data_IF_959390652335
#
_entry.id   IF_959390652335
#
_cell.length_a   1.000
_cell.length_b   1.000
_cell.length_c   1.000
_cell.angle_alpha   90.00
_cell.angle_beta   90.00
_cell.angle_gamma   90.00
#
_symmetry.space_group_name_H-M   'P 1'
#
loop_
_entity.id
_entity.type
_entity.pdbx_description
1 polymer ?
#
# COMPACT_ATOMS: atom_id res chain seq x y z
N UNK A 1 -31.50 -16.83 -69.28
CA UNK A 1 -30.15 -15.74 -69.43
C UNK A 1 -29.93 -15.88 -67.38
N UNK A 2 -28.68 -16.31 -66.86
CA UNK A 2 -28.03 -16.77 -65.60
C UNK A 2 -26.57 -15.72 -65.60
N UNK A 3 -27.33 -14.51 -64.97
CA UNK A 3 -26.51 -13.95 -64.90
C UNK A 3 -25.30 -14.95 -63.62
N UNK A 4 -23.68 -14.15 -63.93
CA UNK A 4 -22.40 -14.67 -63.06
C UNK A 4 -22.30 -13.70 -62.05
N UNK A 5 -22.13 -15.00 -60.89
CA UNK A 5 -22.26 -14.42 -59.44
C UNK A 5 -20.29 -13.57 -59.28
N UNK A 6 -20.45 -12.63 -58.85
CA UNK A 6 -19.22 -11.53 -59.22
C UNK A 6 -18.39 -12.61 -58.02
N UNK A 7 -17.27 -12.60 -58.83
CA UNK A 7 -15.95 -13.19 -58.01
C UNK A 7 -15.17 -12.07 -56.95
N UNK A 8 -15.21 -12.75 -55.94
CA UNK A 8 -14.24 -11.87 -54.91
C UNK A 8 -12.98 -12.28 -55.27
N UNK A 9 -12.31 -10.90 -55.24
CA UNK A 9 -10.94 -10.76 -55.58
C UNK A 9 -10.05 -11.63 -54.27
N UNK A 10 -9.23 -12.16 -54.79
CA UNK A 10 -7.90 -13.08 -54.26
C UNK A 10 -7.11 -11.77 -53.44
N UNK A 11 -7.21 -10.50 -53.35
CA UNK A 11 -6.82 -9.41 -53.06
C UNK A 11 -7.75 -9.29 -51.48
N UNK A 12 -8.54 -9.30 -51.48
CA UNK A 12 -9.82 -9.13 -50.46
C UNK A 12 -9.53 -9.75 -49.08
N UNK A 13 -8.86 -11.62 -49.67
CA UNK A 13 -8.87 -12.81 -48.97
C UNK A 13 -7.37 -12.03 -48.16
N UNK A 14 -6.77 -11.26 -49.01
CA UNK A 14 -5.20 -11.37 -48.14
C UNK A 14 -5.44 -9.92 -47.27
N UNK A 15 -6.26 -9.01 -47.54
CA UNK A 15 -7.01 -8.13 -46.42
C UNK A 15 -7.37 -8.21 -45.00
N UNK A 16 -7.91 -9.38 -45.30
CA UNK A 16 -9.15 -10.31 -44.36
C UNK A 16 -8.30 -11.24 -43.41
N UNK A 17 -7.36 -11.37 -43.96
CA UNK A 17 -5.62 -12.32 -43.17
C UNK A 17 -4.78 -11.53 -42.36
N UNK A 18 -4.88 -10.43 -42.35
CA UNK A 18 -4.44 -9.20 -41.54
C UNK A 18 -5.09 -9.01 -40.28
N UNK A 19 -4.46 -9.59 -38.98
CA UNK A 19 -5.14 -8.93 -37.19
C UNK A 19 -6.07 -10.11 -37.45
N UNK A 20 -5.30 -11.11 -37.24
CA UNK A 20 -4.95 -12.36 -36.25
C UNK A 20 -3.70 -13.03 -36.00
N UNK A 21 -3.15 -12.05 -35.54
CA UNK A 21 -1.89 -13.26 -34.70
C UNK A 21 -2.48 -13.21 -33.16
N UNK A 22 -2.93 -14.55 -33.07
CA UNK A 22 -3.15 -15.02 -32.36
C UNK A 22 -2.19 -14.88 -31.04
N UNK A 23 -2.15 -14.07 -30.53
CA UNK A 23 -1.23 -13.89 -29.43
C UNK A 23 -1.00 -15.39 -28.45
N UNK A 24 -0.07 -15.99 -28.32
CA UNK A 24 0.17 -17.04 -27.63
C UNK A 24 0.04 -17.07 -25.92
N UNK A 25 -0.72 -18.12 -25.77
CA UNK A 25 -0.53 -18.44 -23.91
C UNK A 25 -0.04 -17.58 -23.24
N UNK A 26 1.47 -18.49 -23.85
CA UNK A 26 3.78 -17.74 -22.89
C UNK A 26 3.03 -16.37 -23.23
N UNK A 27 2.96 -15.72 -24.53
CA UNK A 27 3.56 -14.32 -24.49
C UNK A 27 2.09 -13.23 -23.88
N UNK A 28 0.92 -13.74 -23.82
CA UNK A 28 -0.35 -13.36 -23.02
C UNK A 28 0.47 -12.95 -21.56
N UNK A 29 0.95 -14.28 -20.99
CA UNK A 29 1.69 -14.18 -20.03
C UNK A 29 2.38 -13.44 -19.43
N UNK A 30 3.53 -13.09 -20.45
CA UNK A 30 4.63 -12.46 -20.46
C UNK A 30 4.40 -10.69 -20.18
N UNK A 31 3.14 -10.91 -21.05
CA UNK A 31 2.38 -9.36 -21.03
C UNK A 31 2.12 -8.79 -20.16
N UNK A 32 1.35 -9.74 -19.34
CA UNK A 32 0.49 -9.57 -18.18
C UNK A 32 1.15 -9.07 -17.07
N UNK A 33 2.47 -9.71 -16.89
CA UNK A 33 3.38 -9.93 -16.00
C UNK A 33 4.18 -8.36 -15.94
N UNK A 34 4.43 -8.19 -16.94
CA UNK A 34 5.06 -7.06 -17.51
C UNK A 34 4.07 -5.89 -17.07
N UNK A 35 3.26 -5.88 -17.54
CA UNK A 35 1.63 -4.77 -16.83
C UNK A 35 1.91 -4.88 -15.66
N UNK A 36 1.69 -5.77 -14.94
CA UNK A 36 1.63 -5.79 -13.38
C UNK A 36 2.91 -5.05 -12.50
N UNK A 37 4.23 -5.58 -13.41
CA UNK A 37 5.46 -4.65 -12.88
C UNK A 37 5.45 -3.68 -13.16
N UNK A 38 4.84 -2.74 -14.50
CA UNK A 38 4.46 -1.83 -14.74
C UNK A 38 3.74 -0.77 -14.39
N UNK A 39 3.02 -1.42 -13.00
CA UNK A 39 1.50 -0.84 -12.38
C UNK A 39 0.43 -0.70 -13.44
N UNK A 40 0.40 -0.85 -14.88
CA UNK A 40 -0.79 -0.91 -15.58
C UNK A 40 -2.18 -1.84 -15.16
N UNK A 41 -3.07 -1.28 -15.60
CA UNK A 41 -4.12 -1.75 -15.28
C UNK A 41 -5.14 -3.09 -15.82
N UNK A 42 -5.70 -4.10 -15.58
CA UNK A 42 -5.96 -4.89 -16.38
C UNK A 42 -6.77 -4.79 -17.87
N UNK A 43 -6.86 -3.29 -17.66
CA UNK A 43 -7.62 -2.55 -19.12
C UNK A 43 -6.99 -2.35 -20.05
N UNK A 44 -5.72 -1.86 -19.24
CA UNK A 44 -4.40 -1.29 -20.10
C UNK A 44 -3.49 -2.24 -20.62
N UNK A 45 -3.30 -3.17 -19.99
CA UNK A 45 -2.85 -4.31 -20.18
C UNK A 45 -3.95 -4.95 -21.51
N UNK A 46 -4.88 -5.14 -21.81
CA UNK A 46 -6.02 -5.59 -22.61
C UNK A 46 -5.31 -4.79 -23.79
N UNK A 47 -5.60 -3.52 -23.36
CA UNK A 47 -5.40 -2.71 -24.59
C UNK A 47 -4.18 -3.02 -25.58
N UNK A 48 -3.12 -3.20 -24.79
CA UNK A 48 -1.62 -3.65 -24.80
C UNK A 48 -1.63 -5.01 -25.99
N UNK A 49 -2.26 -5.99 -25.62
CA UNK A 49 -2.53 -7.31 -26.19
C UNK A 49 -3.72 -7.00 -27.58
N UNK A 50 -4.54 -5.66 -27.54
CA UNK A 50 -5.73 -5.82 -28.41
C UNK A 50 -6.92 -6.62 -28.01
N UNK A 51 -7.06 -7.35 -26.84
CA UNK A 51 -7.71 -8.46 -26.33
C UNK A 51 -9.05 -7.58 -25.38
N UNK A 52 -10.11 -8.66 -25.31
CA UNK A 52 -10.88 -7.30 -24.36
C UNK A 52 -10.33 -8.23 -22.51
N UNK A 53 -10.95 -7.17 -21.93
CA UNK A 53 -10.30 -6.75 -20.04
C UNK A 53 -10.90 -8.28 -20.05
N UNK A 54 -11.49 -9.39 -19.83
CA UNK A 54 -12.19 -10.22 -19.44
C UNK A 54 -11.26 -11.45 -19.93
N UNK A 55 -10.88 -11.39 -21.13
CA UNK A 55 -9.36 -12.32 -21.53
C UNK A 55 -8.47 -12.46 -20.56
N UNK A 56 -8.08 -11.11 -20.43
CA UNK A 56 -6.50 -10.93 -18.97
C UNK A 56 -7.07 -11.45 -17.69
N UNK A 57 -8.06 -10.80 -17.30
CA UNK A 57 -9.12 -11.79 -15.78
C UNK A 57 -9.19 -13.15 -16.08
N UNK A 58 -9.08 -13.75 -17.24
CA UNK A 58 -9.66 -15.28 -16.97
C UNK A 58 -7.58 -15.88 -17.48
N UNK A 59 -6.71 -15.15 -17.89
CA UNK A 59 -5.48 -15.52 -17.99
C UNK A 59 -4.91 -15.37 -16.32
N UNK A 60 -5.01 -14.52 -15.88
CA UNK A 60 -4.92 -13.95 -14.46
C UNK A 60 -5.03 -15.56 -13.44
N UNK A 61 -6.98 -15.35 -13.51
CA UNK A 61 -7.22 -16.75 -12.75
C UNK A 61 -6.41 -18.02 -12.83
N UNK A 62 -6.48 -18.10 -14.43
CA UNK A 62 -5.84 -19.22 -15.17
C UNK A 62 -4.22 -19.31 -14.51
N UNK A 63 -3.22 -18.63 -14.11
CA UNK A 63 -2.08 -18.15 -13.60
C UNK A 63 -1.84 -18.47 -12.09
N UNK A 64 -3.16 -18.03 -11.52
CA UNK A 64 -3.46 -17.91 -10.36
C UNK A 64 -3.46 -19.39 -9.66
N UNK A 65 -4.35 -20.57 -10.35
CA UNK A 65 -4.52 -21.54 -10.33
C UNK A 65 -3.39 -22.34 -10.65
N UNK A 66 -2.74 -22.60 -11.40
CA UNK A 66 -1.12 -22.69 -11.82
C UNK A 66 -0.27 -22.50 -10.71
N UNK A 67 -0.01 -21.64 -9.85
CA UNK A 67 0.26 -21.18 -8.98
C UNK A 67 1.67 -20.56 -9.39
N UNK A 68 1.32 -20.04 -10.60
CA UNK A 68 1.97 -18.94 -10.81
C UNK A 68 3.27 -18.35 -10.28
N UNK A 69 4.87 -18.88 -9.99
CA UNK A 69 5.82 -18.07 -9.20
C UNK A 69 6.17 -16.52 -9.52
N UNK A 70 5.93 -16.50 -11.33
CA UNK A 70 6.35 -15.20 -11.26
C UNK A 70 4.90 -14.52 -11.33
N UNK A 71 4.02 -14.76 -11.39
CA UNK A 71 2.45 -13.79 -10.99
C UNK A 71 3.03 -12.97 -9.28
N UNK A 72 3.22 -14.45 -8.71
CA UNK A 72 3.13 -13.87 -7.25
C UNK A 72 4.45 -13.08 -6.82
N UNK A 73 5.31 -13.08 -7.64
CA UNK A 73 7.09 -11.90 -7.46
C UNK A 73 6.53 -10.78 -8.28
N UNK A 74 5.67 -10.73 -9.16
CA UNK A 74 5.02 -9.32 -9.80
C UNK A 74 4.38 -8.60 -8.68
N UNK A 75 3.16 -9.18 -7.68
CA UNK A 75 2.47 -8.51 -7.31
C UNK A 75 3.22 -8.07 -5.50
N UNK A 76 4.23 -9.43 -5.36
CA UNK A 76 4.88 -8.66 -4.50
C UNK A 76 5.77 -7.16 -4.49
N UNK A 77 6.51 -7.66 -5.46
CA UNK A 77 7.22 -6.41 -6.12
C UNK A 77 6.19 -5.22 -6.49
N UNK A 78 5.28 -5.07 -7.11
CA UNK A 78 4.55 -3.91 -6.91
C UNK A 78 3.94 -3.40 -5.34
N UNK A 79 3.67 -4.50 -4.61
CA UNK A 79 3.23 -3.57 -2.87
C UNK A 79 4.48 -3.06 -2.36
N UNK A 80 5.97 -3.61 -2.48
CA UNK A 80 6.97 -2.86 -2.28
C UNK A 80 7.37 -1.46 -3.17
N UNK A 81 6.59 -1.27 -3.96
CA UNK A 81 7.34 -0.43 -4.78
C UNK A 81 6.18 0.82 -4.22
N UNK A 82 4.79 0.41 -4.13
CA UNK A 82 4.05 1.24 -3.55
C UNK A 82 4.20 1.60 -2.15
N UNK A 83 4.31 0.35 -1.52
CA UNK A 83 4.91 0.82 -0.06
C UNK A 83 6.19 2.00 0.15
N UNK A 84 7.68 2.12 -0.74
CA UNK A 84 8.22 2.79 -0.91
C UNK A 84 7.68 4.17 -1.34
N UNK A 85 6.98 4.34 -2.35
CA UNK A 85 6.08 5.81 -3.16
C UNK A 85 5.87 6.25 -1.72
N UNK A 86 4.76 5.71 -0.90
CA UNK A 86 4.14 6.07 0.45
C UNK A 86 5.13 6.63 1.30
N UNK A 87 6.29 5.37 1.67
CA UNK A 87 6.97 6.49 2.44
C UNK A 87 7.92 7.61 2.12
N UNK A 88 7.82 7.50 0.82
CA UNK A 88 8.04 8.98 0.04
C UNK A 88 7.96 10.24 0.47
N UNK A 89 6.28 9.96 -0.36
CA UNK A 89 5.38 11.24 -0.12
C UNK A 89 5.14 11.50 1.89
N UNK A 90 5.31 10.39 2.76
CA UNK A 90 5.45 11.12 3.73
C UNK A 90 6.34 11.91 4.58
N UNK A 91 7.33 10.84 3.89
CA UNK A 91 9.11 11.77 4.38
C UNK A 91 9.23 13.36 3.76
N UNK A 92 8.57 13.88 2.54
CA UNK A 92 8.53 14.91 1.89
C UNK A 92 7.62 15.88 2.49
N UNK A 93 6.07 15.15 3.59
CA UNK A 93 5.54 15.75 3.94
C UNK A 93 5.82 15.94 5.47
N UNK A 94 6.88 15.24 6.39
CA UNK A 94 7.23 15.86 7.40
C UNK A 94 8.55 16.89 7.57
N UNK A 95 9.33 16.63 6.34
CA UNK A 95 10.54 17.52 5.97
C UNK A 95 9.67 18.92 5.86
N UNK A 96 8.72 18.81 4.63
CA UNK A 96 8.06 20.58 4.75
C UNK A 96 7.26 20.94 6.32
N UNK A 97 6.85 19.95 7.06
CA UNK A 97 6.35 20.41 8.25
C UNK A 97 7.16 20.60 9.32
N UNK A 98 8.12 20.22 9.17
CA UNK A 98 9.66 20.61 10.18
C UNK A 98 9.83 21.85 9.54
N UNK A 99 10.50 22.31 7.63
CA UNK A 99 10.62 23.18 8.00
C UNK A 99 9.82 24.86 7.82
N UNK A 100 8.31 24.65 8.13
CA UNK A 100 7.51 25.09 8.35
C UNK A 100 7.18 25.59 9.78
N UNK A 101 7.49 24.58 10.81
CA UNK A 101 7.50 24.62 11.97
C UNK A 101 8.58 24.29 12.97
N UNK A 102 9.42 24.16 12.18
CA UNK A 102 10.82 23.78 12.97
C UNK A 102 11.04 22.61 13.92
N UNK A 103 9.59 21.70 13.95
CA UNK A 103 9.76 20.50 14.17
C UNK A 103 9.19 19.24 13.31
N UNK A 104 9.25 17.88 13.73
CA UNK A 104 8.50 16.94 13.27
C UNK A 104 7.48 16.85 13.19
N UNK A 105 6.53 16.31 12.72
CA UNK A 105 4.55 16.37 12.82
C UNK A 105 4.48 15.08 14.06
N UNK A 106 5.80 14.25 14.31
CA UNK A 106 6.05 13.20 15.64
C UNK A 106 5.72 13.55 17.19
N UNK A 107 7.20 14.79 16.06
CA UNK A 107 7.22 15.36 17.62
C UNK A 107 6.24 16.87 18.28
N UNK A 108 5.47 16.91 16.80
CA UNK A 108 4.75 17.96 17.61
C UNK A 108 2.80 17.19 18.34
N UNK A 109 3.04 15.90 17.62
CA UNK A 109 1.97 14.89 17.87
C UNK A 109 2.39 14.71 19.90
N UNK A 110 3.71 13.88 19.79
CA UNK A 110 4.13 13.67 20.88
C UNK A 110 3.81 14.75 21.88
N UNK A 111 3.89 16.17 21.76
CA UNK A 111 3.94 17.51 22.76
C UNK A 111 2.19 17.63 22.91
N UNK A 112 1.35 17.27 21.84
CA UNK A 112 0.04 17.41 22.14
C UNK A 112 -0.41 16.51 22.91
N UNK A 113 0.14 15.21 22.65
CA UNK A 113 -0.44 14.40 23.71
C UNK A 113 -0.42 14.02 25.21
N UNK A 114 1.03 14.68 25.73
CA UNK A 114 0.87 14.96 26.89
C UNK A 114 0.64 15.83 27.27
N UNK A 115 0.18 17.13 26.58
CA UNK A 115 -0.33 18.08 26.90
C UNK A 115 -1.83 18.09 27.43
N UNK A 116 -2.45 16.65 26.42
CA UNK A 116 -4.11 16.33 26.54
C UNK A 116 -4.28 15.35 27.37
N UNK A 117 -3.48 15.05 27.36
CA UNK A 117 -3.39 14.24 28.57
C UNK A 117 -2.59 13.88 30.48
N UNK A 118 -1.97 15.40 30.27
CA UNK A 118 -1.07 15.75 31.20
C UNK A 118 -1.38 15.51 32.83
N UNK A 119 -3.02 15.50 32.91
CA UNK A 119 -3.57 15.15 34.35
C UNK A 119 -3.36 13.66 34.46
N UNK A 120 -4.17 12.64 33.93
CA UNK A 120 -3.66 11.11 33.75
C UNK A 120 -1.86 10.95 33.75
N UNK A 121 -1.38 11.30 33.06
CA UNK A 121 0.09 11.41 32.55
C UNK A 121 0.97 11.96 34.29
N UNK A 122 0.62 12.68 34.85
CA UNK A 122 0.96 12.83 36.33
C UNK A 122 0.72 12.51 37.31
N UNK A 123 -0.17 11.49 37.17
CA UNK A 123 -0.91 10.81 38.17
C UNK A 123 -0.01 9.69 37.98
N UNK A 124 -0.04 9.26 36.93
CA UNK A 124 0.86 7.66 36.54
C UNK A 124 2.56 8.49 36.92
N UNK A 125 3.05 9.41 37.09
CA UNK A 125 4.55 9.85 37.17
C UNK A 125 4.58 9.89 38.14
N UNK A 126 3.77 10.43 39.45
CA UNK A 126 3.42 10.45 40.63
C UNK A 126 3.30 8.61 41.26
N UNK A 127 2.87 8.13 40.67
CA UNK A 127 2.37 6.98 41.50
C UNK A 127 3.11 5.97 41.87
N UNK A 128 3.68 5.39 42.74
CA UNK A 128 4.07 4.32 43.70
C UNK A 128 4.20 2.96 42.24
N UNK A 129 2.78 2.77 42.21
CA UNK A 129 2.90 1.40 41.54
C UNK A 129 2.57 2.32 39.80
N UNK A 130 3.13 2.47 38.76
CA UNK A 130 3.05 2.88 37.53
C UNK A 130 2.48 2.14 37.00
N UNK A 131 2.78 0.87 36.52
CA UNK A 131 1.78 -0.77 35.80
C UNK A 131 0.28 -0.45 36.51
N UNK A 132 0.17 -0.35 37.60
CA UNK A 132 -1.25 -0.18 37.66
C UNK A 132 -1.98 0.71 37.61
N UNK A 133 -1.34 2.21 37.70
CA UNK A 133 -1.91 3.48 37.57
C UNK A 133 -2.42 3.65 35.85
N UNK A 134 -0.98 2.82 35.00
CA UNK A 134 -1.59 2.82 33.78
C UNK A 134 -2.31 1.84 33.31
N UNK A 135 -3.00 0.53 33.77
CA UNK A 135 -4.26 -0.27 33.81
C UNK A 135 -5.09 0.82 34.12
N UNK A 136 -5.45 1.33 34.84
CA UNK A 136 -6.38 1.89 35.34
C UNK A 136 -6.91 2.74 34.23
N UNK A 137 -6.15 3.21 32.97
CA UNK A 137 -6.66 3.38 32.15
C UNK A 137 -7.43 2.98 31.22
N UNK A 138 -8.71 3.51 29.98
CA UNK A 138 -9.19 3.14 29.01
C UNK A 138 -7.76 2.48 28.51
N UNK A 139 -8.62 1.51 27.59
CA UNK A 139 -7.71 0.41 26.34
C UNK A 139 -7.21 1.07 25.30
N UNK A 140 -7.79 2.37 24.70
CA UNK A 140 -7.63 3.31 24.01
C UNK A 140 -6.69 4.60 24.27
N UNK A 141 -7.18 5.16 25.62
CA UNK A 141 -6.01 6.06 25.77
C UNK A 141 -4.82 4.97 25.65
N UNK A 142 -4.55 4.03 26.42
CA UNK A 142 -3.14 2.76 26.69
C UNK A 142 -2.75 3.28 24.79
N UNK A 143 -3.52 2.64 24.06
CA UNK A 143 -2.84 2.52 22.57
C UNK A 143 -2.40 3.66 22.14
N UNK A 144 -3.18 4.89 22.54
CA UNK A 144 -2.99 6.21 21.71
C UNK A 144 -1.66 6.60 22.28
N UNK A 145 -1.32 6.61 23.86
CA UNK A 145 0.12 7.08 24.32
C UNK A 145 1.16 6.00 24.03
N UNK A 146 0.55 4.48 23.34
CA UNK A 146 2.24 3.91 23.23
C UNK A 146 2.25 4.17 21.52
N UNK A 147 1.30 4.62 20.82
CA UNK A 147 1.40 4.78 19.05
C UNK A 147 2.21 6.13 19.40
N UNK A 148 2.30 7.10 19.95
CA UNK A 148 2.59 8.34 20.30
C UNK A 148 4.35 8.38 21.07
N UNK A 149 4.98 7.32 21.69
CA UNK A 149 5.54 6.76 22.50
C UNK A 149 5.70 7.56 23.69
N UNK A 150 4.80 7.78 24.25
CA UNK A 150 4.70 8.26 25.46
C UNK A 150 5.03 6.94 26.15
N UNK A 151 4.29 5.76 25.98
CA UNK A 151 4.08 4.27 26.73
C UNK A 151 5.14 3.57 25.77
N UNK A 152 5.79 2.74 26.81
CA UNK A 152 7.07 1.86 26.23
C UNK A 152 6.79 0.56 26.71
N UNK A 153 6.83 -1.08 26.61
CA UNK A 153 6.86 -2.17 27.08
C UNK A 153 5.49 -2.88 27.04
N UNK A 154 5.63 -3.84 27.07
CA UNK A 154 4.36 -4.83 26.59
C UNK A 154 4.18 -5.22 28.40
N UNK A 155 2.88 -5.79 28.43
CA UNK A 155 1.82 -6.80 29.51
C UNK A 155 2.94 -5.64 31.07
N UNK A 156 2.28 -6.96 31.75
CA UNK A 156 3.27 -6.50 33.38
C UNK A 156 4.52 -5.03 33.40
N UNK A 157 5.20 -4.97 32.30
CA UNK A 157 6.11 -3.90 32.01
C UNK A 157 6.02 -2.92 31.10
N UNK A 158 4.63 -2.38 31.44
CA UNK A 158 4.00 -1.02 30.50
C UNK A 158 4.67 0.01 31.35
N UNK A 159 4.88 1.14 30.75
CA UNK A 159 5.42 2.48 31.41
C UNK A 159 5.73 3.26 30.87
N UNK A 160 6.26 4.85 31.52
CA UNK A 160 6.30 5.81 30.73
C UNK A 160 8.05 6.05 30.30
N UNK A 161 7.85 6.79 29.08
CA UNK A 161 9.44 6.41 28.20
C UNK A 161 10.13 7.74 29.05
N UNK A 162 11.30 7.47 28.67
CA UNK A 162 11.89 8.48 29.64
C UNK A 162 12.08 10.09 29.06
N UNK A 163 12.05 10.11 27.43
CA UNK A 163 11.04 11.37 26.97
C UNK A 163 9.91 12.10 27.42
N UNK A 164 9.13 10.97 27.90
CA UNK A 164 7.98 11.55 28.55
C UNK A 164 7.79 12.08 30.08
N UNK A 165 8.56 11.26 30.67
CA UNK A 165 9.54 11.71 32.08
C UNK A 165 10.05 13.24 32.40
N UNK A 166 10.87 13.50 31.12
CA UNK A 166 11.52 14.92 30.95
C UNK A 166 10.68 15.87 30.68
N UNK A 167 9.65 15.28 29.54
CA UNK A 167 8.60 16.67 29.47
C UNK A 167 7.79 16.82 30.62
N UNK A 168 7.31 15.75 31.21
CA UNK A 168 6.27 15.78 33.11
C UNK A 168 7.01 16.40 33.96
N UNK A 169 8.51 16.67 33.79
CA UNK A 169 9.62 16.90 34.70
C UNK A 169 9.64 18.66 34.77
N UNK A 170 10.06 19.14 33.14
CA UNK A 170 10.13 20.49 33.18
C UNK A 170 8.82 21.21 32.30
N UNK A 171 7.54 20.69 32.45
CA UNK A 171 6.55 21.65 32.52
C UNK A 171 5.11 21.22 33.46
#
# INVERSE_FOLDING_TARGET
>A
MTHPVSGESEQEKEKNTMINHTISADERRLIILRGIRQDHTNIEIAAEMGVRTWTVLNDLRAMSYSKDPELKQAYVDKEIRLHASKQSLVNIRDEKFLHMTGMTFQEKNFRNMINYYKAELQLIYKSKNEYSAITGLSTDIRKTLRRNDILTGHGGRIQLTDKARDYLLCN
#
